data_IF_416084069783
#
_entry.id   IF_416084069783
#
_cell.length_a   1.000
_cell.length_b   1.000
_cell.length_c   1.000
_cell.angle_alpha   90.00
_cell.angle_beta   90.00
_cell.angle_gamma   90.00
#
_symmetry.space_group_name_H-M   'P 1'
#
loop_
_entity.id
_entity.type
_entity.pdbx_description
1 polymer ?
#
# COMPACT_ATOMS: atom_id res chain seq x y z
N UNK A 1 69.32 -65.43 -3.10
CA UNK A 1 68.02 -65.85 -2.45
C UNK A 1 66.98 -65.05 -3.39
N UNK A 2 66.60 -65.85 -4.01
CA UNK A 2 65.50 -65.77 -5.01
C UNK A 2 63.98 -66.51 -4.12
N UNK A 3 63.28 -65.01 -3.88
CA UNK A 3 61.90 -65.53 -3.32
C UNK A 3 60.53 -66.08 -4.51
N UNK A 4 60.55 -67.21 -4.54
CA UNK A 4 59.57 -67.16 -5.52
C UNK A 4 58.30 -67.27 -5.20
N UNK A 5 57.35 -66.02 -5.44
CA UNK A 5 56.31 -66.15 -5.40
C UNK A 5 55.35 -67.13 -6.07
N UNK A 6 54.80 -68.10 -5.38
CA UNK A 6 53.85 -69.03 -6.07
C UNK A 6 52.26 -68.73 -6.82
N UNK A 7 52.50 -69.33 -8.00
CA UNK A 7 51.34 -69.00 -9.08
C UNK A 7 50.18 -68.55 -8.81
N UNK A 8 49.56 -69.47 -7.47
CA UNK A 8 48.26 -68.84 -6.99
C UNK A 8 48.10 -67.47 -6.17
N UNK A 9 49.05 -67.37 -5.92
CA UNK A 9 49.22 -65.89 -5.23
C UNK A 9 49.24 -64.75 -5.45
N UNK A 10 49.73 -65.19 -7.44
CA UNK A 10 49.59 -64.26 -8.50
C UNK A 10 48.31 -63.85 -8.85
N UNK A 11 47.46 -64.69 -8.96
CA UNK A 11 46.11 -64.90 -9.04
C UNK A 11 45.33 -64.26 -8.42
N UNK A 12 45.22 -64.10 -7.00
CA UNK A 12 44.56 -63.75 -5.78
C UNK A 12 45.11 -62.24 -6.02
N UNK A 13 46.01 -61.72 -6.18
CA UNK A 13 46.72 -60.16 -6.22
C UNK A 13 46.10 -59.66 -7.53
N UNK A 14 45.90 -60.41 -8.77
CA UNK A 14 45.28 -60.00 -10.04
C UNK A 14 43.83 -59.53 -10.18
N UNK A 15 43.13 -60.63 -8.83
CA UNK A 15 41.59 -60.35 -8.84
C UNK A 15 41.53 -59.26 -7.83
N UNK A 16 42.28 -59.49 -6.88
CA UNK A 16 41.74 -58.15 -6.15
C UNK A 16 41.96 -56.49 -6.57
N UNK A 17 43.33 -56.25 -7.31
CA UNK A 17 43.48 -55.33 -7.75
C UNK A 17 42.39 -54.85 -9.05
N UNK A 18 41.81 -55.72 -9.78
CA UNK A 18 40.45 -55.75 -10.80
C UNK A 18 39.22 -55.50 -9.78
N UNK A 19 39.27 -55.87 -8.85
CA UNK A 19 38.16 -55.51 -7.64
C UNK A 19 38.00 -54.32 -7.40
N UNK A 20 38.80 -53.96 -6.67
CA UNK A 20 39.64 -52.54 -6.38
C UNK A 20 38.95 -51.20 -7.05
N UNK A 21 39.90 -51.43 -8.59
CA UNK A 21 39.82 -50.50 -9.56
C UNK A 21 38.31 -50.33 -10.15
N UNK A 22 37.53 -51.30 -9.74
CA UNK A 22 36.11 -51.45 -10.40
C UNK A 22 35.11 -50.66 -9.29
N UNK A 23 35.46 -50.90 -8.00
CA UNK A 23 35.11 -50.38 -6.84
C UNK A 23 35.24 -48.84 -7.29
N UNK A 24 36.54 -48.40 -7.22
CA UNK A 24 36.43 -46.98 -7.40
C UNK A 24 36.37 -46.50 -8.73
N UNK A 25 36.17 -47.08 -9.65
CA UNK A 25 35.24 -46.52 -11.16
C UNK A 25 33.80 -46.29 -10.59
N UNK A 26 32.91 -47.04 -10.01
CA UNK A 26 31.91 -46.61 -9.48
C UNK A 26 31.58 -46.46 -8.89
N UNK A 27 32.31 -45.63 -7.64
CA UNK A 27 32.22 -44.49 -6.53
C UNK A 27 32.35 -43.21 -7.45
N UNK A 28 33.34 -43.05 -8.47
CA UNK A 28 33.41 -41.48 -9.23
C UNK A 28 32.09 -41.48 -9.95
N UNK A 29 31.23 -42.38 -10.78
CA UNK A 29 30.41 -42.14 -11.41
C UNK A 29 28.81 -41.46 -10.65
N UNK A 30 29.15 -41.73 -9.57
CA UNK A 30 28.04 -41.83 -8.12
C UNK A 30 27.98 -40.13 -8.55
N UNK A 31 28.79 -39.12 -7.67
CA UNK A 31 29.06 -37.85 -7.33
C UNK A 31 29.03 -36.95 -8.93
N UNK A 32 28.40 -36.96 -9.74
CA UNK A 32 28.10 -36.53 -10.78
C UNK A 32 26.53 -36.07 -10.08
N UNK A 33 26.31 -35.74 -8.91
CA UNK A 33 25.18 -35.32 -8.63
C UNK A 33 24.80 -34.17 -9.43
N UNK A 34 23.79 -34.07 -10.30
CA UNK A 34 23.53 -33.30 -11.23
C UNK A 34 22.63 -31.85 -10.29
N UNK A 35 23.40 -31.01 -10.05
CA UNK A 35 22.97 -29.44 -9.95
C UNK A 35 22.07 -29.07 -10.89
N UNK A 36 21.09 -29.77 -11.00
CA UNK A 36 20.62 -28.68 -11.67
C UNK A 36 20.61 -27.45 -11.64
N UNK A 37 20.66 -26.13 -12.16
CA UNK A 37 21.25 -24.75 -11.86
C UNK A 37 19.92 -24.59 -11.27
N UNK A 38 20.07 -24.47 -10.09
CA UNK A 38 18.74 -23.45 -9.55
C UNK A 38 18.30 -22.37 -10.23
N UNK A 39 17.40 -22.91 -11.18
CA UNK A 39 16.61 -22.04 -12.12
C UNK A 39 16.17 -20.59 -10.96
N UNK A 40 17.34 -19.74 -11.52
CA UNK A 40 17.38 -17.80 -11.13
C UNK A 40 15.97 -17.81 -11.08
N UNK A 41 15.41 -17.50 -9.84
CA UNK A 41 13.84 -17.30 -9.89
C UNK A 41 14.04 -15.65 -10.63
N UNK A 42 13.74 -15.74 -12.55
CA UNK A 42 13.92 -14.48 -13.03
C UNK A 42 13.19 -13.48 -12.23
N UNK A 43 13.97 -12.11 -11.71
CA UNK A 43 13.03 -11.31 -10.71
C UNK A 43 12.11 -10.47 -12.02
N UNK A 44 10.78 -10.43 -11.37
CA UNK A 44 9.64 -10.12 -12.47
C UNK A 44 9.60 -8.60 -12.01
N UNK A 45 9.41 -7.68 -12.80
CA UNK A 45 9.45 -6.49 -12.32
C UNK A 45 8.07 -5.71 -12.29
N UNK A 46 7.25 -5.20 -11.08
CA UNK A 46 6.04 -4.85 -11.50
C UNK A 46 6.32 -3.32 -11.15
N UNK A 47 5.15 -2.69 -11.65
CA UNK A 47 5.19 -1.27 -12.19
C UNK A 47 3.80 -0.62 -10.77
N UNK A 48 4.23 -0.05 -9.56
CA UNK A 48 3.31 0.42 -8.54
C UNK A 48 3.08 1.74 -8.78
N UNK A 49 1.94 2.42 -8.34
CA UNK A 49 1.42 3.25 -8.75
C UNK A 49 1.52 3.66 -6.89
N UNK A 50 1.61 4.79 -6.71
CA UNK A 50 1.28 4.99 -5.34
C UNK A 50 1.77 6.59 -4.84
N UNK A 51 1.23 7.38 -4.32
CA UNK A 51 1.20 8.44 -3.35
C UNK A 51 1.99 8.42 -2.42
N UNK A 52 3.05 9.43 -2.16
CA UNK A 52 4.43 9.06 -0.87
C UNK A 52 3.25 10.59 0.23
N UNK A 53 2.38 9.37 0.76
CA UNK A 53 2.20 9.77 2.00
C UNK A 53 2.04 8.44 2.58
N UNK A 54 1.57 8.99 4.28
CA UNK A 54 1.52 7.97 5.33
C UNK A 54 1.07 6.70 5.22
N UNK A 55 -0.46 7.55 4.53
CA UNK A 55 -1.59 6.31 4.32
C UNK A 55 -0.95 5.22 3.03
N UNK A 56 -0.46 5.33 2.23
CA UNK A 56 0.16 4.42 1.18
C UNK A 56 1.75 4.08 1.18
N UNK A 57 2.52 4.50 2.78
CA UNK A 57 3.58 4.20 2.34
C UNK A 57 4.28 3.06 2.74
N UNK A 58 3.35 2.00 2.87
CA UNK A 58 4.02 0.43 3.09
C UNK A 58 5.06 0.26 1.99
N UNK A 59 4.34 0.57 0.72
CA UNK A 59 5.04 -0.03 -0.94
C UNK A 59 6.30 0.35 -0.58
N UNK A 60 6.42 1.38 0.07
CA UNK A 60 8.19 2.47 0.26
C UNK A 60 8.73 1.56 1.01
N UNK A 61 8.46 0.86 2.66
CA UNK A 61 8.92 0.39 3.41
C UNK A 61 9.45 -1.00 2.81
N UNK A 62 8.78 -1.65 2.48
CA UNK A 62 8.63 -2.86 1.45
C UNK A 62 10.21 -3.03 0.43
N UNK A 63 10.45 -2.18 0.00
CA UNK A 63 11.42 -2.10 -0.75
C UNK A 63 12.13 -1.63 -0.41
N UNK A 64 12.76 -0.18 0.62
CA UNK A 64 13.63 -0.38 1.22
C UNK A 64 14.35 -1.06 2.01
N UNK A 65 13.19 -1.98 2.76
CA UNK A 65 13.86 -3.66 3.87
C UNK A 65 14.02 -4.69 3.06
N UNK A 66 13.83 -4.48 1.39
CA UNK A 66 14.37 -5.48 0.71
C UNK A 66 13.09 -6.55 0.45
N UNK A 67 12.04 -6.09 1.02
CA UNK A 67 11.00 -7.38 1.39
C UNK A 67 10.59 -8.14 -0.13
N UNK A 68 10.47 -6.86 -1.24
CA UNK A 68 10.71 -7.33 -2.33
C UNK A 68 11.04 -8.37 -3.19
N UNK A 69 12.69 -7.85 -2.88
CA UNK A 69 13.92 -8.83 -3.50
C UNK A 69 13.72 -9.89 -2.74
N UNK A 70 13.26 -10.52 -1.59
CA UNK A 70 13.57 -11.45 -0.62
C UNK A 70 12.25 -12.31 -1.45
N UNK A 71 11.22 -11.91 -2.01
CA UNK A 71 9.96 -12.37 -2.66
C UNK A 71 10.07 -12.73 -3.82
N UNK A 72 11.26 -12.32 -4.30
CA UNK A 72 11.91 -12.59 -6.20
C UNK A 72 10.73 -11.46 -6.93
N UNK A 73 10.91 -10.19 -6.49
CA UNK A 73 9.70 -9.26 -6.92
C UNK A 73 10.59 -7.97 -6.92
N UNK A 74 10.77 -7.55 -8.53
CA UNK A 74 11.35 -5.85 -8.26
C UNK A 74 9.98 -4.94 -8.54
N UNK A 75 10.28 -3.81 -7.90
CA UNK A 75 9.19 -3.40 -7.86
C UNK A 75 10.09 -1.71 -8.44
N UNK A 76 9.29 -1.04 -9.38
CA UNK A 76 9.52 0.12 -9.20
C UNK A 76 7.95 0.72 -9.56
N UNK A 77 8.31 1.54 -8.45
CA UNK A 77 7.55 2.59 -7.42
C UNK A 77 7.52 3.63 -8.40
N UNK A 78 5.93 4.09 -9.17
CA UNK A 78 5.78 5.53 -9.37
C UNK A 78 5.26 6.69 -8.40
N UNK A 79 5.64 7.30 -7.87
CA UNK A 79 5.32 8.36 -7.21
C UNK A 79 4.50 9.68 -8.30
N UNK A 80 3.27 9.35 -8.11
CA UNK A 80 1.89 10.11 -8.47
C UNK A 80 0.97 10.74 -7.93
N UNK A 81 0.30 11.78 -8.42
CA UNK A 81 -1.30 12.09 -7.52
C UNK A 81 -1.95 11.31 -7.74
N UNK A 82 -2.55 11.40 -6.20
CA UNK A 82 -4.08 10.26 -6.15
C UNK A 82 -4.95 10.69 -7.09
N UNK A 83 -5.09 10.98 -7.79
CA UNK A 83 -6.39 10.96 -9.03
C UNK A 83 -5.47 10.27 -10.44
N UNK A 84 -4.53 10.22 -10.27
CA UNK A 84 -3.95 9.90 -12.09
C UNK A 84 -3.65 8.08 -11.37
N UNK A 85 -3.77 7.73 -10.18
CA UNK A 85 -3.56 6.24 -10.03
C UNK A 85 -4.24 5.35 -10.39
N UNK A 86 -5.78 5.55 -10.18
CA UNK A 86 -6.89 4.67 -10.88
C UNK A 86 -6.61 4.41 -12.88
N UNK A 87 -6.37 6.29 -13.13
CA UNK A 87 -6.12 5.97 -14.75
C UNK A 87 -4.68 5.22 -15.10
N UNK A 88 -3.62 5.16 -14.33
CA UNK A 88 -2.35 4.62 -14.43
C UNK A 88 -2.81 3.14 -14.33
N UNK A 89 -3.68 2.62 -13.83
CA UNK A 89 -3.63 1.07 -13.56
C UNK A 89 -4.83 0.60 -14.81
N UNK A 90 -5.70 1.49 -15.03
CA UNK A 90 -6.75 0.93 -16.04
C UNK A 90 -5.79 1.11 -17.47
N UNK A 91 -4.92 1.86 -17.65
CA UNK A 91 -4.02 2.20 -19.00
C UNK A 91 -3.05 1.02 -19.74
N UNK A 92 -2.64 0.36 -18.26
CA UNK A 92 -1.72 -0.66 -17.72
C UNK A 92 -0.19 0.10 -17.88
N UNK A 93 -0.38 1.68 -17.54
CA UNK A 93 0.78 2.46 -17.00
C UNK A 93 1.61 1.96 -15.93
N UNK A 94 0.54 1.05 -15.02
CA UNK A 94 0.75 0.88 -13.14
C UNK A 94 -0.07 -0.71 -13.62
N UNK A 95 0.86 -1.57 -12.77
CA UNK A 95 0.47 -3.00 -12.88
C UNK A 95 -0.06 -2.80 -11.34
N UNK A 96 0.15 -2.39 -10.34
CA UNK A 96 -0.65 -2.00 -9.10
C UNK A 96 -0.94 -0.92 -8.66
N UNK A 97 -1.79 -0.60 -8.70
CA UNK A 97 -2.00 0.55 -7.95
C UNK A 97 -2.52 0.93 -6.18
N UNK A 98 -2.33 2.19 -5.54
CA UNK A 98 -2.86 2.24 -4.00
C UNK A 98 -4.32 3.04 -4.56
N UNK A 99 -5.41 3.01 -3.55
CA UNK A 99 -6.48 3.87 -3.92
C UNK A 99 -7.30 3.54 -2.34
N UNK A 100 -7.80 4.58 -2.25
CA UNK A 100 -9.37 4.42 -0.88
C UNK A 100 -10.36 3.71 -1.05
N UNK A 101 -10.68 2.51 -0.56
CA UNK A 101 -12.09 2.27 -0.60
C UNK A 101 -13.35 2.36 -1.37
N UNK A 102 -13.32 3.57 -1.06
CA UNK A 102 -14.24 4.59 -1.58
C UNK A 102 -14.47 4.75 -2.88
N UNK A 103 -13.07 4.80 -3.56
CA UNK A 103 -12.45 5.16 -4.99
C UNK A 103 -13.04 4.04 -5.73
N UNK A 104 -12.65 2.55 -5.12
CA UNK A 104 -12.65 1.48 -5.46
C UNK A 104 -14.32 0.87 -5.66
N UNK A 105 -14.71 1.56 -4.65
CA UNK A 105 -16.11 1.43 -4.75
C UNK A 105 -16.61 2.41 -6.01
N UNK A 106 -16.61 3.36 -6.32
CA UNK A 106 -17.30 4.29 -7.05
C UNK A 106 -16.83 3.95 -8.38
N UNK A 107 -15.39 2.95 -8.32
CA UNK A 107 -15.50 2.42 -10.17
C UNK A 107 -16.27 0.96 -10.14
N UNK A 108 -16.24 0.41 -9.56
CA UNK A 108 -16.98 -0.80 -9.21
C UNK A 108 -18.43 -0.73 -10.01
N UNK A 109 -18.92 0.49 -8.85
CA UNK A 109 -20.25 1.09 -9.29
C UNK A 109 -20.59 1.25 -10.98
N UNK A 110 -19.58 1.65 -11.50
CA UNK A 110 -19.34 1.87 -12.94
C UNK A 110 -19.00 0.59 -13.74
N UNK A 111 -18.69 -0.46 -13.10
CA UNK A 111 -18.61 -1.61 -13.84
C UNK A 111 -17.11 -1.80 -14.70
N UNK A 112 -15.86 -1.27 -13.97
CA UNK A 112 -14.49 -1.03 -14.10
C UNK A 112 -14.01 -2.15 -13.28
N UNK A 113 -13.52 -3.05 -13.85
CA UNK A 113 -13.19 -4.23 -13.20
C UNK A 113 -11.82 -4.43 -12.70
N UNK A 114 -11.89 -3.77 -11.89
CA UNK A 114 -10.48 -3.72 -10.49
C UNK A 114 -11.25 -4.25 -9.03
N UNK A 115 -10.08 -5.26 -9.19
CA UNK A 115 -10.16 -6.13 -7.65
C UNK A 115 -9.17 -5.41 -6.45
N UNK A 116 -9.34 -5.59 -5.48
CA UNK A 116 -8.25 -5.74 -4.13
C UNK A 116 -7.88 -6.95 -3.85
N UNK A 117 -5.84 -6.54 -4.00
CA UNK A 117 -5.39 -7.95 -4.08
C UNK A 117 -5.04 -7.97 -2.44
N UNK A 118 -4.24 -6.35 -1.97
CA UNK A 118 -4.14 -6.78 -0.26
C UNK A 118 -4.87 -5.02 0.07
N UNK A 119 -4.91 -4.98 1.82
CA UNK A 119 -5.23 -4.14 2.45
C UNK A 119 -3.87 -3.25 2.51
N UNK A 120 -4.18 -1.63 2.88
CA UNK A 120 -3.42 -0.86 3.42
C UNK A 120 -3.50 -0.70 5.02
N UNK A 121 -3.39 1.03 4.83
CA UNK A 121 -3.62 1.99 6.26
C UNK A 121 -5.31 1.91 6.50
N UNK A 122 -5.52 1.42 7.68
CA UNK A 122 -6.92 1.33 8.75
C UNK A 122 -6.99 2.49 9.51
N UNK A 123 -8.02 2.97 9.66
CA UNK A 123 -8.87 3.88 10.78
C UNK A 123 -9.41 2.70 12.02
N UNK A 124 -8.73 3.39 13.11
CA UNK A 124 -9.32 2.72 14.53
C UNK A 124 -9.66 3.61 15.27
N UNK A 125 -10.71 4.02 15.83
CA UNK A 125 -11.84 4.74 17.36
C UNK A 125 -11.36 4.04 18.28
N UNK A 126 -11.22 4.65 19.67
CA UNK A 126 -11.07 5.85 19.53
C UNK A 126 -9.36 6.48 19.38
N UNK A 127 -9.03 7.21 17.77
CA UNK A 127 -8.08 7.55 17.87
C UNK A 127 -7.44 8.70 18.22
N UNK A 128 -6.40 8.04 19.39
CA UNK A 128 -5.86 9.10 20.01
C UNK A 128 -4.60 10.05 19.10
N UNK A 129 -4.70 9.51 17.82
CA UNK A 129 -3.81 9.84 17.02
C UNK A 129 -4.41 10.55 15.55
N UNK A 130 -4.36 11.46 14.63
CA UNK A 130 -5.55 11.33 13.64
C UNK A 130 -4.73 11.68 12.44
N UNK A 131 -5.18 10.76 11.50
CA UNK A 131 -4.07 11.21 10.34
C UNK A 131 -4.75 12.07 9.25
N UNK A 132 -6.04 12.34 9.49
CA UNK A 132 -6.26 13.20 8.30
C UNK A 132 -6.97 14.21 9.30
N UNK A 133 -7.15 15.30 8.90
CA UNK A 133 -7.77 16.99 9.53
C UNK A 133 -8.34 17.90 8.14
N UNK A 134 -9.44 18.60 8.68
CA UNK A 134 -9.90 19.33 8.26
C UNK A 134 -9.22 20.55 8.42
N UNK A 135 -8.18 21.59 7.56
CA UNK A 135 -7.26 22.88 8.35
C UNK A 135 -8.08 24.30 7.77
N UNK A 136 -7.76 24.78 8.93
CA UNK A 136 -8.28 26.38 8.03
C UNK A 136 -7.30 27.11 8.48
N UNK A 137 -7.15 28.43 7.80
CA UNK A 137 -5.68 29.51 7.56
C UNK A 137 -6.37 30.16 9.32
N UNK A 138 -4.97 30.21 10.09
CA UNK A 138 -5.25 30.48 11.06
C UNK A 138 -6.27 31.90 11.65
N UNK A 139 -6.29 32.73 10.74
CA UNK A 139 -7.30 34.03 10.73
C UNK A 139 -8.88 33.77 10.52
N UNK A 140 -8.95 32.69 10.26
CA UNK A 140 -10.18 32.12 9.42
C UNK A 140 -11.18 32.41 10.78
N UNK A 141 -12.38 33.04 10.64
CA UNK A 141 -13.35 33.40 11.21
C UNK A 141 -14.34 31.82 11.33
N UNK A 142 -14.24 30.67 10.99
CA UNK A 142 -15.01 29.60 10.52
C UNK A 142 -14.70 28.94 11.77
N UNK A 143 -15.77 28.54 12.72
CA UNK A 143 -15.93 28.07 14.45
C UNK A 143 -16.40 26.60 14.33
N UNK A 144 -17.38 26.14 13.26
CA UNK A 144 -18.83 25.38 12.95
C UNK A 144 -19.13 24.82 11.72
N UNK A 145 -19.43 23.57 11.20
CA UNK A 145 -19.80 22.96 10.08
C UNK A 145 -20.55 23.46 9.05
N UNK A 146 -21.47 24.27 9.78
CA UNK A 146 -22.67 25.58 8.93
C UNK A 146 -21.69 26.72 8.55
N UNK A 147 -20.74 27.43 9.40
CA UNK A 147 -19.70 28.31 8.36
C UNK A 147 -19.15 28.15 7.28
N UNK A 148 -19.75 26.70 6.89
CA UNK A 148 -18.52 26.04 5.27
C UNK A 148 -19.47 26.32 4.54
N UNK A 149 -20.72 26.64 4.66
CA UNK A 149 -22.16 26.48 3.85
C UNK A 149 -21.35 27.96 2.88
N UNK A 150 -21.48 27.66 1.06
CA UNK A 150 -20.77 28.58 0.61
C UNK A 150 -19.18 28.59 0.21
N UNK A 151 -18.68 27.46 1.16
CA UNK A 151 -17.01 27.95 1.12
C UNK A 151 -16.43 27.08 0.37
N UNK A 152 -15.23 27.42 -0.24
CA UNK A 152 -14.27 26.59 -0.81
C UNK A 152 -13.37 25.64 -0.15
N UNK A 153 -13.59 24.50 -0.30
CA UNK A 153 -12.58 23.02 0.32
C UNK A 153 -11.87 22.36 -0.59
N UNK A 154 -10.36 22.77 -0.08
CA UNK A 154 -9.50 21.45 -1.01
C UNK A 154 -9.48 20.61 -0.76
N UNK A 155 -9.35 19.54 -1.74
CA UNK A 155 -9.14 18.10 -1.49
C UNK A 155 -8.17 17.40 -2.51
N UNK A 156 -7.76 16.47 -2.34
CA UNK A 156 -6.65 15.75 -3.45
C UNK A 156 -6.99 14.84 -4.07
N UNK A 157 -8.31 14.77 -4.21
CA UNK A 157 -9.21 14.28 -5.28
C UNK A 157 -10.82 14.67 -5.10
N UNK A 158 -11.39 14.69 -6.18
CA UNK A 158 -12.87 14.88 -6.02
C UNK A 158 -13.02 13.31 -6.28
N UNK A 159 -15.04 13.11 -5.76
CA UNK A 159 -15.39 11.58 -5.64
C UNK A 159 -14.81 10.77 -4.49
N UNK A 160 -13.96 11.20 -3.83
CA UNK A 160 -12.76 10.39 -2.54
C UNK A 160 -13.16 10.68 -1.24
N UNK A 161 -12.46 9.49 -0.70
CA UNK A 161 -12.47 9.53 0.81
C UNK A 161 -12.12 11.66 1.30
N UNK A 162 -11.21 11.94 0.38
CA UNK A 162 -10.67 12.80 0.76
C UNK A 162 -11.51 14.48 0.86
N UNK A 163 -12.56 14.28 -0.06
CA UNK A 163 -13.81 14.51 -0.16
C UNK A 163 -15.05 14.51 0.53
N UNK A 164 -15.32 12.99 1.01
CA UNK A 164 -16.41 12.40 1.44
C UNK A 164 -16.14 12.58 3.23
N UNK A 165 -15.29 12.63 3.68
CA UNK A 165 -15.01 12.99 5.31
C UNK A 165 -15.04 14.07 5.55
N UNK A 166 -14.73 15.38 5.35
CA UNK A 166 -15.19 16.91 5.35
C UNK A 166 -16.73 17.09 5.53
N UNK A 167 -17.63 16.08 4.09
CA UNK A 167 -19.01 16.49 3.64
C UNK A 167 -19.70 16.05 5.05
N UNK A 168 -19.32 14.35 5.15
CA UNK A 168 -20.56 13.65 6.39
C UNK A 168 -19.94 14.28 7.77
N UNK A 169 -18.90 15.36 7.97
CA UNK A 169 -18.81 15.95 9.17
C UNK A 169 -19.61 17.18 9.20
N UNK A 170 -19.65 18.13 8.27
CA UNK A 170 -20.53 19.12 7.71
C UNK A 170 -22.02 18.58 8.14
N UNK A 171 -22.60 17.33 7.51
CA UNK A 171 -24.02 17.31 7.02
C UNK A 171 -24.36 16.66 8.87
N UNK A 172 -23.61 16.11 9.37
CA UNK A 172 -23.63 15.54 10.50
C UNK A 172 -24.12 17.17 11.72
N UNK A 173 -22.70 17.78 11.68
CA UNK A 173 -22.70 18.92 12.80
C UNK A 173 -23.86 19.58 11.77
N UNK A 174 -24.78 19.90 11.52
CA UNK A 174 -25.44 20.55 10.73
C UNK A 174 -25.41 21.78 10.03
N UNK A 175 -24.26 21.66 9.00
CA UNK A 175 -24.19 22.56 7.76
C UNK A 175 -24.71 21.74 6.73
N UNK A 176 -24.40 22.24 5.17
CA UNK A 176 -24.97 21.71 4.21
C UNK A 176 -23.92 21.46 3.20
N UNK A 177 -23.16 20.45 3.21
CA UNK A 177 -21.95 20.20 2.04
C UNK A 177 -22.36 20.25 0.60
N UNK A 178 -23.67 20.05 0.38
CA UNK A 178 -24.07 20.09 -1.28
C UNK A 178 -23.82 21.43 -1.17
N UNK A 179 -23.67 22.91 -0.41
CA UNK A 179 -23.23 24.20 -0.84
C UNK A 179 -21.83 24.25 -1.01
N UNK A 180 -21.21 23.81 -0.29
CA UNK A 180 -19.82 23.73 -0.64
C UNK A 180 -19.04 23.37 -1.76
N UNK A 181 -18.07 24.45 -2.08
CA UNK A 181 -17.22 23.97 -3.24
C UNK A 181 -16.48 23.25 -3.32
N UNK A 182 -15.79 21.90 -3.50
CA UNK A 182 -15.15 21.20 -3.19
C UNK A 182 -13.71 21.46 -4.65
N UNK A 183 -12.79 21.43 -4.41
CA UNK A 183 -11.56 22.09 -5.46
C UNK A 183 -10.49 21.48 -5.12
N UNK A 184 -9.55 20.51 -6.56
CA UNK A 184 -8.54 19.66 -5.88
C UNK A 184 -7.22 20.26 -5.98
N UNK A 185 -6.64 20.40 -5.41
CA UNK A 185 -5.54 20.04 -5.04
C UNK A 185 -4.08 19.76 -4.15
N UNK A 186 -3.09 19.42 -4.81
CA UNK A 186 -2.17 18.46 -4.83
C UNK A 186 -1.92 18.49 -2.88
N UNK A 187 -2.14 17.44 -2.41
CA UNK A 187 -1.65 17.50 -0.79
C UNK A 187 -0.62 18.27 -0.29
N UNK A 188 0.86 18.43 -1.44
CA UNK A 188 1.49 19.32 -0.60
C UNK A 188 1.97 20.62 -0.85
N UNK A 189 0.84 20.66 -1.81
CA UNK A 189 0.17 22.34 -2.03
C UNK A 189 -1.04 23.37 -1.01
N UNK A 190 -1.24 22.19 -0.50
CA UNK A 190 -2.54 22.61 0.11
C UNK A 190 -2.09 23.57 1.56
N UNK A 191 -0.81 22.87 2.65
CA UNK A 191 -0.65 23.87 3.39
C UNK A 191 -0.16 25.30 3.26
N UNK A 192 0.44 25.76 1.49
CA UNK A 192 0.48 26.88 1.33
C UNK A 192 -0.85 27.74 0.48
N UNK A 193 -1.80 26.68 0.49
CA UNK A 193 -3.41 27.58 0.01
C UNK A 193 -3.99 27.76 0.86
N UNK A 194 -3.62 27.15 2.24
CA UNK A 194 -4.43 27.67 3.35
C UNK A 194 -3.76 28.85 4.05
N UNK A 195 -2.93 29.00 4.60
CA UNK A 195 -1.21 29.79 4.59
C UNK A 195 -1.76 31.40 3.68
N UNK A 196 -2.04 31.42 2.70
CA UNK A 196 -2.19 32.43 1.37
C UNK A 196 -3.77 32.84 1.36
N UNK A 197 -4.73 32.05 2.69
CA UNK A 197 -6.28 31.86 2.30
C UNK A 197 -6.71 31.83 0.41
N UNK A 198 -5.89 31.24 -0.17
CA UNK A 198 -6.22 30.89 -1.30
C UNK A 198 -7.75 30.29 -1.16
N UNK A 199 -8.08 28.85 -0.58
CA UNK A 199 -9.04 27.89 0.29
C UNK A 199 -9.60 28.51 1.55
N UNK A 200 -10.91 28.69 1.61
CA UNK A 200 -11.58 28.25 3.37
C UNK A 200 -10.95 27.40 4.15
N UNK A 201 -10.50 26.10 3.54
CA UNK A 201 -10.49 25.10 4.49
C UNK A 201 -9.84 24.11 3.51
N UNK A 202 -8.44 23.26 3.99
CA UNK A 202 -8.30 22.11 2.99
C UNK A 202 -8.89 20.65 4.21
N UNK A 203 -8.79 19.23 3.44
CA UNK A 203 -9.07 18.15 4.07
C UNK A 203 -7.59 17.91 3.79
N UNK A 204 -6.80 17.32 4.40
CA UNK A 204 -5.19 17.35 4.72
C UNK A 204 -4.99 16.08 5.23
N UNK A 205 -4.06 15.18 4.76
CA UNK A 205 -3.60 13.74 5.61
C UNK A 205 -1.95 13.94 6.17
N UNK A 206 -1.46 13.31 6.82
CA UNK A 206 0.11 12.94 7.17
C UNK A 206 0.89 12.72 6.25
N UNK A 207 2.00 13.51 5.69
CA UNK A 207 2.68 14.54 7.06
C UNK A 207 2.35 15.94 7.07
N UNK A 208 1.14 16.60 5.95
CA UNK A 208 1.32 17.54 5.55
C UNK A 208 0.08 18.29 6.62
N UNK A 209 -0.49 17.39 7.31
CA UNK A 209 -1.24 17.57 8.68
C UNK A 209 -0.59 18.70 9.47
N UNK A 210 0.43 17.84 10.03
CA UNK A 210 1.30 18.15 10.38
C UNK A 210 3.07 19.47 10.22
N UNK A 211 2.36 19.73 8.55
CA UNK A 211 3.14 21.12 8.55
C UNK A 211 1.69 21.84 8.27
N UNK A 212 0.62 21.65 8.01
CA UNK A 212 -0.20 22.75 8.10
C UNK A 212 -0.74 23.34 9.47
N UNK A 213 -0.03 22.36 10.60
CA UNK A 213 -0.70 22.55 12.19
C UNK A 213 0.27 23.96 11.97
N UNK A 214 1.05 23.95 11.60
CA UNK A 214 2.60 25.65 11.97
C UNK A 214 1.67 26.72 11.70
N UNK A 215 0.80 27.00 10.64
CA UNK A 215 0.07 28.18 10.18
C UNK A 215 -0.94 27.90 9.89
N UNK A 216 -1.78 26.97 10.60
CA UNK A 216 -3.47 26.90 10.32
C UNK A 216 -3.93 26.49 11.69
N UNK A 217 -5.14 25.96 11.93
CA UNK A 217 -5.88 25.43 12.74
C UNK A 217 -6.76 24.60 12.11
N UNK A 218 -6.49 23.13 13.23
CA UNK A 218 -7.84 22.24 12.87
C UNK A 218 -8.55 22.39 13.06
N UNK A 219 -10.03 22.42 12.01
CA UNK A 219 -11.29 21.89 12.62
C UNK A 219 -11.84 21.02 12.90
N UNK A 220 -11.86 20.13 12.53
CA UNK A 220 -11.77 18.34 12.99
C UNK A 220 -11.51 17.54 12.25
N UNK A 221 -11.52 16.22 12.91
CA UNK A 221 -10.55 15.10 12.11
C UNK A 221 -11.75 14.06 11.41
N UNK A 222 -12.93 14.41 11.81
CA UNK A 222 -13.91 13.92 10.30
C UNK A 222 -13.75 12.23 10.55
N UNK A 223 -12.97 11.62 10.50
CA UNK A 223 -13.35 10.57 10.36
C UNK A 223 -13.79 9.49 11.47
N UNK A 224 -13.66 9.56 13.01
CA UNK A 224 -14.56 8.57 14.17
C UNK A 224 -16.46 9.15 13.25
N UNK A 225 -16.36 10.18 12.55
CA UNK A 225 -18.14 10.37 11.62
C UNK A 225 -18.39 9.60 10.69
N UNK A 226 -17.15 8.45 10.00
CA UNK A 226 -17.68 7.59 9.09
C UNK A 226 -18.06 6.21 9.80
N UNK A 227 -17.05 5.81 10.16
CA UNK A 227 -17.06 4.30 11.53
C UNK A 227 -16.19 4.23 12.51
N UNK A 228 -15.88 3.67 13.41
CA UNK A 228 -15.52 3.40 14.66
C UNK A 228 -13.89 2.15 14.16
N UNK A 229 -14.01 1.93 12.87
CA UNK A 229 -12.88 1.11 12.50
C UNK A 229 -13.54 1.00 10.83
N UNK A 230 -12.45 1.45 9.82
CA UNK A 230 -12.65 0.88 8.59
C UNK A 230 -11.27 1.00 7.82
N UNK A 231 -11.08 0.46 6.29
CA UNK A 231 -10.26 -0.03 5.83
C UNK A 231 -9.56 1.30 5.07
N UNK A 232 -8.63 2.57 5.03
CA UNK A 232 -9.14 3.55 3.98
C UNK A 232 -8.57 3.48 2.76
N UNK A 233 -7.60 2.84 2.96
CA UNK A 233 -7.08 2.31 1.16
C UNK A 233 -6.67 0.28 1.37
N UNK A 234 -6.43 0.53 -0.06
CA UNK A 234 -5.87 -0.76 -0.50
C UNK A 234 -4.85 -0.92 -1.61
N UNK A 235 -4.54 -1.77 -1.59
CA UNK A 235 -3.88 -2.22 -3.23
C UNK A 235 -4.65 -2.90 -4.06
N UNK A 236 -4.92 -2.32 -5.47
CA UNK A 236 -5.64 -3.08 -6.39
C UNK A 236 -4.88 -2.98 -7.70
N UNK A 237 -5.72 -3.63 -8.46
CA UNK A 237 -4.99 -3.88 -9.92
C UNK A 237 -6.10 -4.37 -10.98
N UNK A 238 -6.14 -4.46 -12.21
CA UNK A 238 -7.59 -4.93 -13.12
C UNK A 238 -7.78 -6.37 -12.75
N UNK A 239 -8.90 -6.99 -13.01
CA UNK A 239 -8.89 -8.13 -12.52
C UNK A 239 -8.59 -9.19 -13.54
N UNK A 240 -8.08 -8.85 -15.12
CA UNK A 240 -7.20 -9.02 -15.97
C UNK A 240 -5.89 -10.04 -15.36
N UNK A 241 -5.45 -8.56 -14.98
CA UNK A 241 -4.06 -9.25 -14.41
C UNK A 241 -4.10 -9.60 -13.27
N UNK A 242 -4.83 -9.27 -12.45
CA UNK A 242 -5.03 -10.70 -11.31
C UNK A 242 -4.86 -11.90 -11.28
N UNK A 243 -6.31 -12.54 -12.82
CA UNK A 243 -6.08 -13.61 -13.20
C UNK A 243 -4.90 -14.06 -13.91
N UNK A 244 -4.36 -13.40 -14.47
CA UNK A 244 -2.55 -13.76 -15.33
C UNK A 244 -1.96 -13.56 -14.64
N UNK A 245 -1.79 -13.00 -13.35
CA UNK A 245 -0.65 -13.09 -12.66
C UNK A 245 -0.53 -13.02 -11.03
N UNK A 246 -1.66 -14.65 -11.02
CA UNK A 246 -1.85 -14.93 -9.68
C UNK A 246 -0.55 -15.17 -8.74
N UNK A 247 0.21 -15.59 -9.30
CA UNK A 247 1.57 -15.80 -8.48
C UNK A 247 2.04 -14.19 -8.00
N UNK A 248 2.07 -13.84 -8.91
CA UNK A 248 2.73 -12.10 -8.53
C UNK A 248 1.62 -11.65 -7.21
N UNK A 249 0.15 -11.65 -7.88
CA UNK A 249 -0.70 -11.19 -6.21
C UNK A 249 0.04 -11.64 -5.59
N UNK A 250 -0.04 -12.96 -5.09
CA UNK A 250 -0.12 -13.67 -3.86
C UNK A 250 1.54 -13.61 -3.40
N UNK A 251 2.57 -12.78 -4.11
CA UNK A 251 3.60 -12.40 -3.62
C UNK A 251 3.83 -11.09 -2.82
N UNK A 252 2.99 -10.67 -4.30
CA UNK A 252 2.90 -9.31 -3.74
C UNK A 252 1.90 -8.66 -1.91
N UNK A 253 1.12 -9.37 -2.26
CA UNK A 253 0.01 -9.45 -0.77
C UNK A 253 0.66 -9.85 0.24
N UNK A 254 1.33 -11.27 0.02
CA UNK A 254 2.33 -12.00 1.55
C UNK A 254 3.55 -11.02 1.85
N UNK A 255 4.20 -10.28 1.07
CA UNK A 255 4.77 -8.73 1.61
C UNK A 255 4.11 -7.62 1.73
N UNK A 256 2.64 -7.32 1.19
CA UNK A 256 2.27 -6.45 1.64
C UNK A 256 1.58 -6.69 3.18
N UNK A 257 1.99 -8.01 3.71
CA UNK A 257 1.21 -7.98 5.09
C UNK A 257 2.43 -8.51 5.99
N UNK A 258 3.81 -8.82 5.96
CA UNK A 258 5.34 -8.64 6.04
C UNK A 258 5.25 -7.33 6.30
N UNK A 259 5.29 -5.73 5.81
CA UNK A 259 5.11 -4.48 6.05
C UNK A 259 4.71 -4.07 6.72
N UNK A 260 3.20 -4.30 7.01
CA UNK A 260 2.14 -4.20 7.42
C UNK A 260 2.84 -4.56 9.47
N UNK A 261 2.96 -5.49 9.35
CA UNK A 261 3.19 -6.30 10.86
C UNK A 261 4.71 -5.59 11.02
N UNK A 262 5.70 -5.11 9.94
CA UNK A 262 7.08 -4.55 10.67
C UNK A 262 6.66 -3.16 10.70
N UNK A 263 5.69 -2.52 9.81
CA UNK A 263 5.78 -0.79 10.02
C UNK A 263 4.76 -0.64 11.08
N UNK A 264 3.84 -1.31 11.63
CA UNK A 264 2.92 -1.29 12.88
C UNK A 264 3.84 -1.10 14.12
N UNK A 265 4.95 -1.98 13.83
CA UNK A 265 6.17 -1.93 15.51
C UNK A 265 7.36 -1.08 14.92
N UNK A 266 8.08 -0.39 14.01
CA UNK A 266 8.83 0.01 13.72
C UNK A 266 8.49 1.76 13.22
N UNK A 267 7.90 2.23 13.95
CA UNK A 267 7.00 3.61 13.22
C UNK A 267 7.95 4.60 13.18
N UNK A 268 9.07 4.33 13.93
CA UNK A 268 10.39 5.37 13.99
C UNK A 268 11.21 4.92 12.96
N UNK A 269 11.70 4.11 12.30
CA UNK A 269 12.35 3.98 11.19
C UNK A 269 11.56 3.95 9.82
N UNK A 270 9.88 3.38 9.53
CA UNK A 270 9.30 3.59 8.64
C UNK A 270 8.81 4.64 8.23
N UNK A 271 9.23 5.89 9.11
CA UNK A 271 9.54 7.69 9.17
C UNK A 271 10.41 7.98 8.34
N UNK A 272 11.86 7.22 9.00
CA UNK A 272 12.97 7.99 8.02
C UNK A 272 12.74 7.32 6.30
N UNK A 273 12.33 5.99 6.27
CA UNK A 273 11.96 5.75 4.71
C UNK A 273 11.12 6.85 4.09
N UNK A 274 9.82 7.13 4.80
CA UNK A 274 8.86 7.63 4.05
C UNK A 274 9.83 9.17 3.77
N UNK A 275 10.57 9.59 4.62
CA UNK A 275 11.61 10.67 4.17
C UNK A 275 11.80 11.09 2.65
N UNK A 276 12.66 9.68 2.28
CA UNK A 276 13.53 9.35 1.10
C UNK A 276 12.44 9.68 0.25
N UNK A 277 11.29 9.49 0.26
CA UNK A 277 10.22 9.37 -1.02
C UNK A 277 9.80 10.93 -1.26
N UNK A 278 9.37 11.48 0.02
CA UNK A 278 8.55 12.09 0.24
C UNK A 278 9.02 13.52 -0.24
N UNK A 279 10.12 14.05 0.12
CA UNK A 279 10.86 15.33 -0.12
C UNK A 279 10.05 15.44 1.51
N UNK A 280 9.94 15.39 2.29
CA UNK A 280 9.41 15.96 3.59
C UNK A 280 10.64 15.93 4.76
N UNK A 281 10.58 17.25 4.97
CA UNK A 281 11.73 17.32 6.48
C UNK A 281 11.74 16.24 7.64
N UNK A 282 12.89 15.56 8.05
CA UNK A 282 12.52 14.10 8.99
C UNK A 282 12.19 14.31 10.22
N UNK A 283 12.00 16.29 10.60
CA UNK A 283 11.79 16.34 12.07
C UNK A 283 10.16 16.29 11.69
N UNK A 284 9.87 16.99 10.56
CA UNK A 284 8.33 16.56 10.43
C UNK A 284 7.89 14.96 10.42
N UNK A 285 8.34 14.23 9.90
CA UNK A 285 8.13 13.09 9.94
C UNK A 285 8.18 12.14 11.20
N UNK A 286 9.13 12.75 12.19
CA UNK A 286 9.55 12.56 13.45
C UNK A 286 8.50 13.04 14.63
N UNK A 287 7.79 13.73 14.14
CA UNK A 287 6.41 14.31 14.76
C UNK A 287 5.39 13.90 14.57
N UNK A 288 4.97 13.32 13.29
CA UNK A 288 3.42 13.23 12.48
C UNK A 288 2.97 11.92 13.03
N UNK A 289 1.69 12.27 12.93
CA UNK A 289 1.02 10.85 13.39
C UNK A 289 0.99 9.92 12.45
N UNK A 290 1.34 8.39 13.12
CA UNK A 290 1.96 7.09 12.24
C UNK A 290 0.33 6.58 11.72
N UNK A 291 0.72 5.97 10.05
CA UNK A 291 -1.12 5.36 10.44
C UNK A 291 -0.50 3.70 11.10
N UNK A 292 -1.92 3.15 11.51
CA UNK A 292 -1.78 1.84 11.40
C UNK A 292 -2.15 0.77 10.09
N UNK A 293 -1.43 0.04 9.24
CA UNK A 293 -1.44 -1.02 8.30
C UNK A 293 -2.71 -2.05 8.88
N UNK A 294 -3.33 -2.58 7.68
CA UNK A 294 -4.04 -3.80 8.32
C UNK A 294 -3.03 -5.15 7.98
N UNK A 295 -3.00 -6.13 8.39
CA UNK A 295 -2.06 -7.53 8.23
C UNK A 295 -3.03 -8.47 7.14
N UNK A 296 -4.49 -8.45 7.34
CA UNK A 296 -5.26 -8.75 6.35
C UNK A 296 -6.60 -8.13 5.78
N UNK A 297 -6.85 -8.40 4.94
CA UNK A 297 -8.46 -8.04 3.94
C UNK A 297 -9.51 -8.33 4.71
N UNK A 298 -9.99 -7.82 5.44
CA UNK A 298 -11.02 -8.16 6.03
C UNK A 298 -12.41 -7.63 5.13
N UNK A 299 -13.84 -7.73 4.65
CA UNK A 299 -14.81 -7.50 4.22
C UNK A 299 -15.42 -6.43 5.10
N UNK A 300 -15.32 -7.04 6.40
CA UNK A 300 -15.97 -6.09 7.45
C UNK A 300 -15.87 -4.37 7.49
N UNK A 301 -14.33 -4.32 7.34
CA UNK A 301 -13.70 -2.94 7.57
C UNK A 301 -13.59 -2.40 6.07
N UNK A 302 -13.93 -2.57 4.49
CA UNK A 302 -13.96 -1.95 3.57
C UNK A 302 -15.56 -1.84 3.44
N UNK A 303 -16.22 -2.35 4.26
CA UNK A 303 -17.93 -2.07 4.05
C UNK A 303 -18.21 -0.62 4.10
N UNK A 304 -18.07 -0.08 5.66
CA UNK A 304 -17.91 1.74 5.73
C UNK A 304 -18.00 2.35 4.35
N UNK A 305 -16.86 2.50 3.75
CA UNK A 305 -16.54 2.93 2.54
C UNK A 305 -16.81 2.95 1.84
N UNK A 306 -17.40 1.88 1.47
CA UNK A 306 -18.89 1.30 0.36
C UNK A 306 -19.85 2.18 0.12
N UNK A 307 -20.48 2.42 1.99
CA UNK A 307 -21.67 2.76 1.94
C UNK A 307 -21.14 4.46 1.90
N UNK A 308 -20.60 5.10 2.28
CA UNK A 308 -19.96 6.32 2.26
C UNK A 308 -20.30 6.88 0.78
N UNK A 309 -19.77 6.18 -0.30
CA UNK A 309 -19.54 5.71 -1.30
C UNK A 309 -20.81 6.30 -2.17
N UNK A 310 -21.28 5.07 -1.77
CA UNK A 310 -22.50 4.94 -2.53
C UNK A 310 -23.68 5.99 -2.37
N UNK A 311 -23.72 6.72 -0.74
CA UNK A 311 -24.27 7.04 -0.67
C UNK A 311 -24.04 8.62 -1.58
N UNK A 312 -22.76 9.15 -1.32
CA UNK A 312 -22.35 10.80 -1.83
C UNK A 312 -22.23 10.86 -3.67
N UNK A 313 -21.27 9.54 -4.10
CA UNK A 313 -21.73 9.14 -5.35
C UNK A 313 -23.48 8.79 -6.33
N UNK A 314 -24.36 8.49 -5.27
CA UNK A 314 -25.20 7.91 -5.89
C UNK A 314 -25.56 7.07 -6.71
N UNK A 315 -24.97 5.83 -5.91
CA UNK A 315 -25.14 4.36 -6.52
C UNK A 315 -25.52 3.34 -5.40
N UNK A 316 -25.83 2.08 -5.46
CA UNK A 316 -26.28 1.40 -4.56
C UNK A 316 -25.47 0.67 -4.17
N UNK A 317 -25.55 0.46 -2.33
CA UNK A 317 -24.17 -0.16 -1.72
C UNK A 317 -24.49 -1.78 -2.46
N UNK A 318 -23.27 -2.17 -2.42
CA UNK A 318 -22.99 -3.82 -2.38
C UNK A 318 -22.53 -4.23 -1.03
N UNK A 319 -21.86 -5.38 -1.36
CA UNK A 319 -20.98 -6.49 -0.69
C UNK A 319 -19.78 -6.19 -0.63
N UNK A 320 -18.94 -5.72 0.07
CA UNK A 320 -17.77 -5.60 -0.01
C UNK A 320 -16.85 -6.76 -0.50
N UNK A 321 -17.51 -8.28 -0.70
CA UNK A 321 -16.92 -9.30 -1.19
C UNK A 321 -16.52 -8.99 -2.19
N UNK A 322 -17.33 -8.64 -3.08
CA UNK A 322 -17.23 -8.34 -4.58
C UNK A 322 -16.30 -7.14 -5.13
N UNK A 323 -15.04 -6.16 -4.20
CA UNK A 323 -14.35 -5.51 -4.60
C UNK A 323 -12.96 -6.98 -4.48
N UNK A 324 -13.23 -7.60 -3.77
CA UNK A 324 -11.76 -8.61 -3.11
C UNK A 324 -11.69 -9.55 -4.31
N UNK A 325 -10.15 -9.94 -4.70
CA UNK A 325 -9.75 -10.88 -5.22
C UNK A 325 -9.88 -11.89 -4.65
N UNK A 326 -10.84 -12.76 -5.62
CA UNK A 326 -11.04 -14.35 -5.06
C UNK A 326 -10.37 -14.80 -5.95
N UNK A 327 -9.61 -15.90 -5.48
CA UNK A 327 -8.28 -17.01 -5.40
C UNK A 327 -8.83 -18.32 -5.76
#
# INVERSE_FOLDING_TARGET
MSLGINPSQRIQFVLLAKVLVTCVALCFAAITSSSAPARGQSITTIRVAAIPIEAAAEVYYAKDNGFFARAGLDVDIQGIGAGAIVPAVASNAADIGYATVDTLATTHSKHIPFVIIAPASVYQSPATQHIGALVLPVASTIQQAKDLDGKTVATAALNSLAEYAPRIWIDREGGDSSTVKFVEVPFGAMPVAIEAGRVDAAWITEPFVTIAKKNGRVLTYGFDDISKQFLIGAWFTTSQWANDHSDLVNRFASVMRETAVWANSNQAQSGQILAKYSNIDPTVLGTMTRSHYAERLDPALLQPLIDVAAKYAKFKSFPAQELIYAH
#
